data_IF_645716225840
#
_entry.id   IF_645716225840
#
_cell.length_a   1.000
_cell.length_b   1.000
_cell.length_c   1.000
_cell.angle_alpha   90.00
_cell.angle_beta   90.00
_cell.angle_gamma   90.00
#
_symmetry.space_group_name_H-M   'P 1'
#
loop_
_entity.id
_entity.type
_entity.pdbx_description
1 polymer ?
#
# COMPACT_ATOMS: atom_id res chain seq x y z
N UNK A 1 -0.69 29.65 -23.71
CA UNK A 1 -0.62 28.67 -24.87
C UNK A 1 1.40 28.87 -25.16
N UNK A 2 2.11 27.55 -25.21
CA UNK A 2 3.04 27.23 -25.51
C UNK A 2 3.60 26.26 -25.01
N UNK A 3 3.13 24.85 -26.13
CA UNK A 3 3.98 23.71 -25.90
C UNK A 3 4.79 23.81 -26.49
N UNK A 4 6.35 23.47 -25.78
CA UNK A 4 7.63 22.75 -26.50
C UNK A 4 7.28 21.38 -26.62
N UNK A 5 7.23 20.50 -27.39
CA UNK A 5 7.29 19.70 -28.05
C UNK A 5 8.57 19.08 -28.34
N UNK A 6 9.25 18.17 -28.43
CA UNK A 6 10.99 17.59 -28.76
C UNK A 6 10.34 16.04 -28.69
N UNK A 7 10.18 15.69 -30.18
CA UNK A 7 10.30 14.61 -30.39
C UNK A 7 12.03 14.53 -30.79
N UNK A 8 12.41 13.16 -30.28
CA UNK A 8 13.71 12.47 -31.40
C UNK A 8 13.06 11.19 -31.22
N UNK A 9 13.65 10.88 -32.86
CA UNK A 9 13.59 9.43 -33.06
C UNK A 9 14.84 9.56 -33.83
N UNK A 10 15.63 8.28 -33.04
CA UNK A 10 16.69 7.73 -33.52
C UNK A 10 16.59 6.25 -33.57
N UNK A 11 16.81 5.95 -34.67
CA UNK A 11 16.44 4.28 -35.16
C UNK A 11 17.73 3.35 -35.64
N UNK A 12 18.16 2.34 -35.13
CA UNK A 12 17.92 1.19 -35.92
C UNK A 12 20.25 0.94 -35.78
N UNK A 13 20.28 -0.04 -35.25
CA UNK A 13 21.16 -1.35 -35.24
C UNK A 13 21.01 -2.01 -34.59
N UNK A 14 20.86 -3.20 -34.40
CA UNK A 14 20.76 -4.49 -35.43
C UNK A 14 22.27 -5.59 -34.44
N UNK A 15 21.76 -6.21 -33.95
CA UNK A 15 22.56 -7.24 -33.73
C UNK A 15 21.30 -8.81 -33.56
N UNK A 16 21.07 -9.58 -34.88
CA UNK A 16 20.35 -10.67 -34.86
C UNK A 16 21.19 -11.86 -34.41
N UNK A 17 20.71 -12.56 -33.25
CA UNK A 17 21.03 -14.26 -33.36
C UNK A 17 20.47 -14.85 -33.18
N UNK A 18 20.83 -15.77 -33.79
CA UNK A 18 19.78 -17.54 -34.26
C UNK A 18 19.23 -18.08 -33.87
N UNK A 19 17.65 -18.34 -34.56
CA UNK A 19 16.74 -19.31 -34.02
C UNK A 19 17.40 -20.68 -34.12
N UNK A 20 17.41 -21.59 -33.03
CA UNK A 20 16.92 -22.92 -33.00
C UNK A 20 15.89 -23.37 -31.97
N UNK A 21 14.72 -24.05 -32.31
CA UNK A 21 14.16 -24.54 -32.05
C UNK A 21 14.12 -25.96 -32.03
N UNK A 22 14.27 -26.42 -30.70
CA UNK A 22 14.32 -27.99 -30.20
C UNK A 22 13.59 -28.25 -28.94
N UNK A 23 11.93 -28.51 -29.17
CA UNK A 23 11.41 -29.59 -28.27
C UNK A 23 11.81 -30.11 -26.37
N UNK A 24 11.10 -29.73 -25.72
CA UNK A 24 10.49 -30.31 -24.79
C UNK A 24 10.54 -31.82 -24.65
N UNK A 25 10.59 -32.62 -24.11
CA UNK A 25 10.82 -32.84 -22.21
C UNK A 25 11.99 -33.53 -21.76
N UNK A 26 12.07 -33.14 -20.36
CA UNK A 26 12.73 -34.39 -19.44
C UNK A 26 12.76 -34.12 -18.20
N UNK A 27 12.16 -34.19 -17.00
CA UNK A 27 12.58 -34.02 -16.00
C UNK A 27 13.56 -35.07 -15.35
N UNK A 28 13.96 -34.91 -14.48
CA UNK A 28 14.99 -35.70 -13.67
C UNK A 28 16.43 -35.98 -14.50
N UNK A 29 17.56 -35.33 -13.88
CA UNK A 29 18.44 -35.88 -12.99
C UNK A 29 19.99 -35.10 -12.79
N UNK A 30 19.74 -34.96 -11.72
CA UNK A 30 20.56 -34.07 -10.61
C UNK A 30 22.05 -34.15 -11.34
N UNK A 31 22.55 -32.66 -11.05
CA UNK A 31 23.98 -32.85 -10.59
C UNK A 31 24.36 -31.48 -9.71
N UNK A 32 24.74 -31.37 -8.50
CA UNK A 32 24.24 -31.11 -7.02
C UNK A 32 24.99 -29.27 -7.73
N UNK A 33 23.88 -28.13 -7.89
CA UNK A 33 24.74 -26.84 -7.58
C UNK A 33 24.98 -26.70 -5.88
N UNK A 34 26.01 -26.57 -5.57
CA UNK A 34 26.36 -26.05 -4.09
C UNK A 34 25.84 -25.13 -3.51
N UNK A 35 24.74 -25.11 -2.69
CA UNK A 35 24.14 -24.26 -1.92
C UNK A 35 24.93 -23.79 -0.88
N UNK A 36 25.23 -22.52 -1.74
CA UNK A 36 25.94 -21.23 -0.87
C UNK A 36 25.05 -21.32 0.34
N UNK A 37 24.74 -21.49 1.42
CA UNK A 37 24.59 -21.24 2.35
C UNK A 37 25.35 -20.35 2.97
N UNK A 38 24.41 -18.94 2.52
CA UNK A 38 24.70 -17.45 3.27
C UNK A 38 24.72 -17.86 4.11
N UNK A 39 25.69 -17.81 5.63
CA UNK A 39 25.40 -18.13 6.77
C UNK A 39 24.17 -16.91 7.09
N UNK A 40 23.02 -16.70 7.44
CA UNK A 40 22.17 -16.08 7.84
C UNK A 40 22.89 -15.15 8.95
N UNK A 41 23.21 -13.94 8.91
CA UNK A 41 24.27 -13.17 9.87
C UNK A 41 23.00 -12.85 11.08
N UNK A 42 23.73 -13.44 12.26
CA UNK A 42 23.17 -13.98 14.04
C UNK A 42 23.04 -12.57 14.10
N UNK A 43 22.46 -11.52 13.85
CA UNK A 43 22.25 -10.25 14.65
C UNK A 43 20.91 -9.59 14.42
N UNK A 44 20.11 -10.28 13.65
CA UNK A 44 18.94 -9.59 14.10
C UNK A 44 18.27 -10.38 15.77
N UNK A 45 19.21 -9.26 16.77
CA UNK A 45 17.94 -9.62 18.19
C UNK A 45 17.07 -9.56 18.04
N UNK A 46 16.35 -10.76 18.32
CA UNK A 46 14.69 -10.27 18.58
C UNK A 46 13.87 -9.50 19.40
N UNK A 47 12.74 -8.46 19.16
CA UNK A 47 12.53 -7.57 19.62
C UNK A 47 12.53 -7.85 20.90
N UNK A 48 13.02 -6.86 21.69
CA UNK A 48 13.47 -6.31 23.10
C UNK A 48 12.11 -5.97 23.73
N UNK A 49 11.46 -6.97 23.64
CA UNK A 49 9.94 -6.62 24.56
C UNK A 49 8.71 -6.63 23.73
N UNK A 50 7.55 -6.58 24.04
CA UNK A 50 6.65 -6.60 23.26
C UNK A 50 5.88 -5.22 22.34
N UNK A 51 7.12 -4.53 22.65
CA UNK A 51 6.60 -3.35 21.67
C UNK A 51 6.31 -2.00 22.14
N UNK A 52 5.24 -2.24 23.38
CA UNK A 52 4.55 -1.11 23.49
C UNK A 52 4.57 0.39 23.67
N UNK A 53 5.89 0.45 23.92
CA UNK A 53 6.77 1.53 24.14
C UNK A 53 6.83 2.04 23.17
N UNK A 54 7.25 1.87 21.56
CA UNK A 54 7.32 2.58 20.28
C UNK A 54 5.32 2.31 20.17
N UNK A 55 4.84 1.42 20.27
CA UNK A 55 3.31 1.75 19.65
C UNK A 55 3.01 3.10 20.27
N UNK A 56 2.74 2.98 21.83
CA UNK A 56 2.24 4.14 22.66
C UNK A 56 2.48 5.44 21.98
N UNK A 57 3.73 5.84 21.62
CA UNK A 57 4.24 6.94 20.90
C UNK A 57 3.68 7.30 20.10
N UNK A 58 3.15 6.14 19.09
CA UNK A 58 2.43 6.20 17.40
C UNK A 58 1.20 6.49 17.87
N UNK A 59 0.72 6.01 18.93
CA UNK A 59 -1.07 6.08 18.93
C UNK A 59 -1.89 7.95 18.64
N UNK A 60 -0.97 8.81 19.15
CA UNK A 60 -1.55 9.78 19.25
C UNK A 60 -1.15 10.34 17.71
N UNK A 61 -0.80 9.93 16.85
CA UNK A 61 0.08 10.58 15.53
C UNK A 61 -0.87 9.70 14.36
N UNK A 62 -1.49 8.49 14.93
CA UNK A 62 -2.56 7.16 14.01
C UNK A 62 -3.38 7.75 14.36
N UNK A 63 -4.17 8.05 15.58
CA UNK A 63 -5.83 8.86 15.69
C UNK A 63 -5.66 9.92 14.65
N UNK A 64 -5.36 10.73 14.96
CA UNK A 64 -4.97 12.31 13.93
C UNK A 64 -4.93 11.88 12.64
N UNK A 65 -4.24 11.05 11.60
CA UNK A 65 -3.92 10.49 10.55
C UNK A 65 -5.23 9.60 10.24
N UNK A 66 -6.05 8.49 10.90
CA UNK A 66 -7.22 7.94 10.87
C UNK A 66 -8.13 8.51 10.51
N UNK A 67 -8.31 9.82 11.31
CA UNK A 67 -9.62 10.79 11.32
C UNK A 67 -9.19 12.26 10.51
N UNK A 68 -8.42 12.91 9.79
CA UNK A 68 -8.23 12.96 9.04
C UNK A 68 -8.18 12.19 7.53
N UNK A 69 -8.21 11.07 7.85
CA UNK A 69 -8.62 10.18 6.63
C UNK A 69 -9.98 9.94 6.32
N UNK A 70 -10.82 9.26 7.32
CA UNK A 70 -12.15 9.00 7.47
C UNK A 70 -13.13 10.85 6.71
N UNK A 71 -12.19 11.72 7.45
CA UNK A 71 -12.65 13.47 7.05
C UNK A 71 -12.78 13.70 5.73
N UNK A 72 -11.30 13.14 5.34
CA UNK A 72 -11.61 13.82 3.67
C UNK A 72 -12.10 12.92 2.63
N UNK A 73 -12.52 11.31 3.31
CA UNK A 73 -13.00 10.09 2.71
C UNK A 73 -14.82 10.47 2.44
N UNK A 74 -14.82 11.31 3.74
CA UNK A 74 -16.73 11.78 3.94
C UNK A 74 -16.61 13.23 3.52
N UNK A 75 -15.97 13.85 2.87
CA UNK A 75 -16.03 15.63 2.60
C UNK A 75 -16.71 15.44 1.22
N UNK A 76 -17.26 16.69 1.43
CA UNK A 76 -18.21 16.92 0.18
C UNK A 76 -17.79 16.85 -1.52
N UNK A 77 -18.82 16.90 -2.52
CA UNK A 77 -18.26 16.95 -4.12
C UNK A 77 -17.29 17.44 -4.05
N UNK A 78 -16.77 18.63 -3.76
CA UNK A 78 -15.98 19.51 -3.83
C UNK A 78 -14.45 19.05 -3.31
N UNK A 79 -14.59 18.09 -2.92
CA UNK A 79 -12.86 17.90 -1.70
C UNK A 79 -12.04 16.61 -2.50
N UNK A 80 -11.21 16.82 -2.99
CA UNK A 80 -10.41 15.68 -3.89
C UNK A 80 -10.18 14.59 -3.28
N UNK A 81 -10.36 13.27 -3.37
CA UNK A 81 -10.40 12.54 -2.54
C UNK A 81 -11.79 11.76 -2.01
N UNK A 82 -12.60 12.57 -1.78
CA UNK A 82 -13.99 11.75 -0.66
C UNK A 82 -14.61 11.14 -1.69
N UNK A 83 -15.31 10.31 -1.21
CA UNK A 83 -16.59 9.42 -1.99
C UNK A 83 -17.35 9.67 -3.00
N UNK A 84 -17.70 11.35 -2.37
CA UNK A 84 -19.04 11.65 -3.37
C UNK A 84 -18.13 12.87 -4.50
N UNK A 85 -16.98 12.92 -4.64
CA UNK A 85 -16.30 13.39 -5.51
C UNK A 85 -16.17 12.40 -6.85
N UNK A 86 -15.84 10.98 -6.32
CA UNK A 86 -15.11 10.02 -7.38
C UNK A 86 -16.91 9.62 -8.05
N UNK A 87 -17.79 9.65 -6.81
CA UNK A 87 -19.09 8.97 -7.51
C UNK A 87 -19.56 10.66 -8.48
N UNK A 88 -19.25 11.57 -8.33
CA UNK A 88 -19.18 12.20 -9.47
C UNK A 88 -18.65 12.23 -10.54
N UNK A 89 -17.25 12.01 -10.37
CA UNK A 89 -16.55 11.67 -11.91
C UNK A 89 -17.29 10.45 -12.43
N UNK A 90 -17.55 9.81 -11.59
CA UNK A 90 -18.39 8.13 -12.50
C UNK A 90 -19.59 8.93 -13.35
N UNK A 91 -19.98 9.36 -12.75
CA UNK A 91 -21.32 10.06 -13.12
C UNK A 91 -21.28 10.78 -14.59
N UNK A 92 -19.89 11.67 -14.90
CA UNK A 92 -19.18 12.19 -15.55
C UNK A 92 -18.90 11.30 -16.98
N UNK A 93 -17.88 10.62 -15.97
CA UNK A 93 -17.24 9.49 -17.46
C UNK A 93 -18.56 9.02 -17.77
N UNK A 94 -19.58 8.49 -17.08
CA UNK A 94 -21.04 7.86 -18.00
C UNK A 94 -21.70 8.55 -19.00
N UNK A 95 -21.77 9.55 -18.41
CA UNK A 95 -22.80 10.65 -19.40
C UNK A 95 -21.47 10.78 -20.49
N UNK A 96 -20.66 11.16 -20.66
CA UNK A 96 -19.63 11.05 -21.43
C UNK A 96 -19.43 9.74 -22.33
N UNK A 97 -19.95 8.75 -22.15
CA UNK A 97 -19.45 7.21 -22.85
C UNK A 97 -18.15 7.10 -22.47
N UNK A 98 -17.26 7.53 -21.70
CA UNK A 98 -15.79 7.19 -21.13
C UNK A 98 -16.12 5.59 -20.66
N UNK A 99 -16.57 4.40 -20.82
CA UNK A 99 -16.84 3.44 -20.21
C UNK A 99 -15.63 2.91 -19.50
N UNK A 100 -14.57 3.07 -19.69
CA UNK A 100 -13.25 2.21 -19.17
C UNK A 100 -12.57 3.25 -18.18
N UNK A 101 -13.12 4.44 -18.16
CA UNK A 101 -12.91 5.50 -17.39
C UNK A 101 -13.67 5.10 -15.82
N UNK A 102 -15.16 5.61 -16.31
CA UNK A 102 -16.01 4.84 -15.35
C UNK A 102 -15.62 3.79 -14.35
N UNK A 103 -15.05 2.20 -15.25
CA UNK A 103 -14.52 1.24 -14.56
C UNK A 103 -13.82 1.38 -13.70
N UNK A 104 -12.70 2.36 -14.30
CA UNK A 104 -11.29 2.47 -13.51
C UNK A 104 -11.90 3.05 -12.31
N UNK A 105 -12.54 4.24 -12.15
CA UNK A 105 -12.85 5.45 -11.49
C UNK A 105 -14.15 4.14 -10.47
N UNK A 106 -14.85 3.21 -10.84
CA UNK A 106 -15.50 2.45 -9.63
C UNK A 106 -15.09 1.60 -9.25
N UNK A 107 -14.02 1.05 -9.55
CA UNK A 107 -12.96 -0.02 -8.77
C UNK A 107 -12.28 1.10 -7.74
N UNK A 108 -12.10 2.39 -7.65
CA UNK A 108 -11.20 3.06 -6.95
C UNK A 108 -12.36 3.40 -5.97
N UNK A 109 -13.57 3.37 -6.33
CA UNK A 109 -14.50 3.74 -5.41
C UNK A 109 -15.10 2.50 -4.65
N UNK A 110 -15.10 1.44 -4.61
CA UNK A 110 -15.13 0.39 -3.62
C UNK A 110 -13.98 0.06 -2.70
N UNK A 111 -12.77 0.28 -3.51
CA UNK A 111 -11.83 0.24 -2.60
C UNK A 111 -11.97 1.48 -1.77
N UNK A 112 -11.98 2.34 -2.04
CA UNK A 112 -12.21 3.53 -0.99
C UNK A 112 -13.11 3.55 0.07
N UNK A 113 -14.74 2.92 -0.50
CA UNK A 113 -15.75 2.51 0.60
C UNK A 113 -15.26 1.53 1.54
N UNK A 114 -14.46 0.47 0.85
CA UNK A 114 -13.73 -0.93 1.89
C UNK A 114 -13.10 0.13 3.01
N UNK A 115 -11.79 0.64 2.72
CA UNK A 115 -11.22 1.38 3.44
C UNK A 115 -11.92 2.44 4.37
N UNK A 116 -12.79 3.05 4.09
CA UNK A 116 -13.51 3.49 5.06
C UNK A 116 -14.30 2.73 6.00
N UNK A 117 -14.88 1.89 5.54
CA UNK A 117 -15.53 0.66 6.53
C UNK A 117 -14.23 0.25 7.86
N UNK A 118 -13.32 -0.34 7.01
CA UNK A 118 -12.10 -0.52 7.85
C UNK A 118 -11.42 0.03 8.81
N UNK A 119 -11.13 1.57 8.44
CA UNK A 119 -10.36 2.95 9.19
C UNK A 119 -11.80 2.85 10.31
N UNK A 120 -12.71 3.06 10.07
CA UNK A 120 -14.22 3.20 11.23
C UNK A 120 -13.87 2.22 12.05
N UNK A 121 -14.14 1.12 12.14
CA UNK A 121 -14.03 -0.32 12.66
C UNK A 121 -12.49 -0.44 13.25
N UNK A 122 -11.54 0.41 13.12
CA UNK A 122 -10.00 0.30 13.74
C UNK A 122 -9.66 1.58 14.12
N UNK A 123 -10.77 2.56 14.50
CA UNK A 123 -10.50 4.19 15.07
C UNK A 123 -10.96 3.59 16.93
N UNK A 124 -12.27 2.57 17.21
CA UNK A 124 -12.51 2.54 18.50
C UNK A 124 -11.16 1.57 19.47
N UNK A 125 -10.66 0.59 18.49
CA UNK A 125 -9.37 -0.18 18.53
C UNK A 125 -8.09 0.42 19.14
N UNK A 126 -8.03 1.78 18.18
CA UNK A 126 -7.05 2.72 18.52
C UNK A 126 -7.15 3.41 19.69
N UNK A 127 -8.30 3.73 19.82
CA UNK A 127 -8.71 4.60 20.78
C UNK A 127 -8.33 3.57 22.64
N UNK A 128 -9.06 2.54 22.68
CA UNK A 128 -8.48 1.59 23.70
C UNK A 128 -6.97 1.32 24.08
N UNK A 129 -6.44 1.30 22.65
CA UNK A 129 -4.91 1.60 22.98
C UNK A 129 -4.21 2.70 23.58
N UNK A 130 -4.99 3.88 23.03
CA UNK A 130 -4.76 4.92 23.74
C UNK A 130 -4.67 4.73 25.16
N UNK A 131 -5.90 4.63 25.89
CA UNK A 131 -6.40 4.30 26.89
C UNK A 131 -5.62 3.88 28.18
N UNK A 132 -5.13 2.67 27.03
CA UNK A 132 -4.06 1.49 27.93
C UNK A 132 -3.04 2.31 27.92
N UNK A 133 -2.19 2.82 26.72
CA UNK A 133 -1.23 3.52 27.18
C UNK A 133 -0.95 4.99 28.03
N UNK A 134 -2.57 5.66 28.57
CA UNK A 134 -2.24 6.21 29.19
C UNK A 134 -1.88 6.08 30.87
N UNK A 135 -2.86 4.78 31.20
CA UNK A 135 -2.76 3.86 32.48
C UNK A 135 -1.57 3.24 32.74
N UNK A 136 -0.63 3.16 31.48
CA UNK A 136 0.26 2.27 31.48
C UNK A 136 1.69 2.70 31.67
N UNK A 137 2.14 4.23 32.31
CA UNK A 137 3.01 5.42 31.94
C UNK A 137 3.64 5.03 30.47
N UNK A 138 3.13 5.04 29.12
CA UNK A 138 3.19 5.04 27.92
C UNK A 138 3.77 3.55 27.12
N UNK A 139 3.57 2.26 27.97
CA UNK A 139 4.14 1.29 27.68
C UNK A 139 5.37 0.90 28.36
N UNK A 140 5.73 1.62 29.46
CA UNK A 140 7.17 1.20 30.03
C UNK A 140 7.15 0.00 30.92
N UNK A 141 7.93 -1.17 30.08
CA UNK A 141 7.93 -2.07 30.72
C UNK A 141 8.04 -2.06 32.22
N UNK A 142 7.24 -3.00 33.26
CA UNK A 142 7.69 -3.25 34.76
C UNK A 142 8.90 -3.43 34.88
N UNK A 143 9.81 -2.53 36.17
CA UNK A 143 11.16 -3.68 36.40
C UNK A 143 10.82 -4.97 36.50
N UNK A 144 11.56 -5.63 36.20
CA UNK A 144 11.83 -6.86 36.23
C UNK A 144 11.99 -6.96 37.43
N UNK A 145 11.46 -7.20 38.68
CA UNK A 145 11.66 -7.90 40.33
C UNK A 145 13.00 -8.69 40.17
#
# INVERSE_FOLDING_TARGET
>A
MQRRTATMTAAFAGLVLATTAAAAPSYAAGSAAPATTGSAAAHAKGPKGDGAKKLCRRVPRLEKRIDKRIKRMEGAVGTRGSISYLEQRIADAKKDNHTAIAKLLGDRLTTRKGLLTTLKEKQPDLKSVATWCAANNGGKAAPTA
#
